data_IF_026174588047
#
_entry.id   IF_026174588047
#
_cell.length_a   1.000
_cell.length_b   1.000
_cell.length_c   1.000
_cell.angle_alpha   90.00
_cell.angle_beta   90.00
_cell.angle_gamma   90.00
#
_symmetry.space_group_name_H-M   'P 1'
#
loop_
_entity.id
_entity.type
_entity.pdbx_description
1 polymer ?
#
# COMPACT_ATOMS: atom_id res chain seq x y z
N UNK A 1 -8.82 46.40 -5.00
CA UNK A 1 -9.16 45.15 -4.23
C UNK A 1 -8.48 43.63 -4.77
N UNK A 2 -8.10 43.49 -5.86
CA UNK A 2 -7.50 42.32 -6.37
C UNK A 2 -6.48 41.63 -5.70
N UNK A 3 -5.71 42.58 -5.03
CA UNK A 3 -3.88 42.30 -4.40
C UNK A 3 -4.45 42.02 -3.01
N UNK A 4 -5.60 42.83 -2.47
CA UNK A 4 -6.24 42.01 -0.89
C UNK A 4 -6.84 40.48 -0.74
N UNK A 5 -6.90 40.01 -1.72
CA UNK A 5 -7.79 38.90 -2.27
C UNK A 5 -6.54 38.03 -2.32
N UNK A 6 -5.25 38.23 -3.42
CA UNK A 6 -4.92 37.72 -3.61
C UNK A 6 -3.43 36.87 -2.18
N UNK A 7 -3.35 38.32 -1.58
CA UNK A 7 -2.82 38.16 -0.35
C UNK A 7 -3.45 37.67 0.99
N UNK A 8 -4.81 37.26 0.86
CA UNK A 8 -5.39 36.69 1.90
C UNK A 8 -5.24 35.02 1.37
N UNK A 9 -5.35 34.70 0.53
CA UNK A 9 -5.18 33.40 -0.19
C UNK A 9 -3.88 32.78 -0.46
N UNK A 10 -2.99 34.01 0.02
CA UNK A 10 -1.51 33.44 0.19
C UNK A 10 -1.11 33.08 1.43
N UNK A 11 -1.62 33.77 2.17
CA UNK A 11 -1.88 33.35 4.06
C UNK A 11 -2.88 32.55 4.21
N UNK A 12 -3.72 31.82 3.42
CA UNK A 12 -4.22 30.39 3.86
C UNK A 12 -3.60 29.63 3.68
N UNK A 13 -2.82 30.00 2.46
CA UNK A 13 -1.84 28.11 1.82
C UNK A 13 -0.92 27.96 2.97
N UNK A 14 -0.24 29.10 3.63
CA UNK A 14 0.72 29.47 3.94
C UNK A 14 0.71 28.68 5.77
N UNK A 15 -0.89 29.41 5.95
CA UNK A 15 -1.29 28.24 7.30
C UNK A 15 -1.92 27.26 7.50
N UNK A 16 -1.86 26.77 6.32
CA UNK A 16 -1.91 25.08 6.04
C UNK A 16 -0.97 24.00 6.18
N UNK A 17 0.54 24.83 6.06
CA UNK A 17 1.62 23.67 6.17
C UNK A 17 2.62 23.92 7.58
N UNK A 18 1.55 23.52 8.21
CA UNK A 18 1.85 22.88 10.21
C UNK A 18 1.64 21.45 9.85
N UNK A 19 1.77 20.75 8.95
CA UNK A 19 1.46 19.11 8.97
C UNK A 19 2.25 18.76 10.45
N UNK A 20 1.80 18.65 11.53
CA UNK A 20 2.53 17.93 12.50
C UNK A 20 2.07 16.54 11.50
N UNK A 21 3.13 15.82 11.72
CA UNK A 21 2.84 14.35 11.74
C UNK A 21 1.74 13.78 12.26
N UNK A 22 0.22 13.88 11.08
CA UNK A 22 -0.76 12.70 11.41
C UNK A 22 -0.38 10.74 11.74
N UNK A 23 0.20 10.98 13.60
CA UNK A 23 0.45 9.58 13.31
C UNK A 23 -1.07 9.10 13.82
N UNK A 24 -1.43 8.28 13.08
CA UNK A 24 -2.47 7.65 12.76
C UNK A 24 -2.37 5.92 13.93
N UNK A 25 -2.64 6.36 15.36
CA UNK A 25 -2.80 5.42 16.54
C UNK A 25 -3.94 5.02 16.32
N UNK A 26 -3.86 3.16 15.91
CA UNK A 26 -5.13 2.71 16.80
C UNK A 26 -5.58 3.05 18.02
N UNK A 27 -6.98 2.78 18.36
CA UNK A 27 -7.05 2.36 20.05
C UNK A 27 -8.42 1.31 20.52
N UNK A 28 -8.37 0.28 20.59
CA UNK A 28 -9.15 -0.40 20.84
C UNK A 28 -9.52 -0.53 22.60
N UNK A 29 -11.11 -0.70 22.73
CA UNK A 29 -11.43 -0.36 23.94
C UNK A 29 -12.52 -1.53 23.98
N UNK A 30 -12.65 -2.29 25.02
CA UNK A 30 -13.98 -3.54 25.67
C UNK A 30 -13.75 -3.76 26.98
N UNK A 31 -15.06 -3.65 27.28
CA UNK A 31 -15.60 -3.87 28.82
C UNK A 31 -16.55 -5.21 29.11
N UNK A 32 -16.34 -6.36 29.60
CA UNK A 32 -16.78 -6.96 30.01
C UNK A 32 -18.95 -7.03 30.52
N UNK A 33 -19.10 -6.09 31.10
CA UNK A 33 -20.23 -5.94 31.43
C UNK A 33 -21.31 -4.67 31.21
N UNK A 34 -20.03 -3.48 30.28
CA UNK A 34 -20.82 -2.31 30.19
C UNK A 34 -21.39 -2.53 28.71
N UNK A 35 -22.40 -1.96 27.87
CA UNK A 35 -22.45 -1.28 26.56
C UNK A 35 -21.70 -0.35 26.27
N UNK A 36 -21.28 0.26 25.27
CA UNK A 36 -20.61 1.05 24.58
C UNK A 36 -21.26 1.57 23.58
N UNK A 37 -22.85 1.29 23.95
CA UNK A 37 -23.61 2.41 22.58
C UNK A 37 -23.95 3.53 22.96
N UNK A 38 -23.59 4.17 24.21
CA UNK A 38 -23.63 5.42 24.59
C UNK A 38 -22.25 6.75 24.16
N UNK A 39 -21.63 5.95 23.12
CA UNK A 39 -20.55 6.53 23.16
C UNK A 39 -20.33 7.04 21.45
N UNK A 40 -19.76 8.12 21.20
CA UNK A 40 -20.35 8.51 19.68
C UNK A 40 -19.92 7.60 18.65
N UNK A 41 -20.69 7.86 17.57
CA UNK A 41 -20.08 6.39 16.52
C UNK A 41 -18.91 7.81 15.85
N UNK A 42 -18.51 6.46 15.09
CA UNK A 42 -16.95 6.68 14.90
C UNK A 42 -17.13 7.10 13.35
N UNK A 43 -16.61 8.60 12.94
CA UNK A 43 -16.11 8.79 10.87
C UNK A 43 -14.96 8.65 10.85
N UNK A 44 -15.07 7.65 10.41
CA UNK A 44 -13.84 7.01 9.57
C UNK A 44 -12.67 7.72 8.57
N UNK A 45 -12.77 9.50 8.71
CA UNK A 45 -12.57 10.48 7.78
C UNK A 45 -11.30 11.06 8.52
N UNK A 46 -11.82 11.71 9.54
CA UNK A 46 -10.96 12.30 10.31
C UNK A 46 -9.93 11.78 11.63
N UNK A 47 -8.58 12.05 12.06
CA UNK A 47 -8.29 11.68 13.08
C UNK A 47 -8.94 12.04 14.36
N UNK A 48 -9.09 11.33 15.02
CA UNK A 48 -10.11 11.87 16.88
C UNK A 48 -8.49 12.62 17.42
N UNK A 49 -9.28 14.12 17.77
CA UNK A 49 -7.56 14.83 18.68
C UNK A 49 -7.86 14.60 19.97
N UNK A 50 -6.72 14.10 20.66
CA UNK A 50 -6.64 13.81 21.58
C UNK A 50 -7.64 14.20 23.16
N UNK A 51 -8.43 15.83 22.65
CA UNK A 51 -8.77 15.77 23.71
C UNK A 51 -10.13 15.60 23.39
N UNK A 52 -10.29 15.45 22.48
CA UNK A 52 -11.90 15.29 22.28
C UNK A 52 -11.94 13.04 22.33
N UNK A 53 -10.83 12.98 22.18
CA UNK A 53 -10.57 11.33 22.15
C UNK A 53 -11.21 11.28 24.45
N UNK A 54 -10.47 12.20 25.32
CA UNK A 54 -10.31 11.98 26.59
C UNK A 54 -12.36 12.58 26.89
N UNK A 55 -12.76 13.66 26.10
CA UNK A 55 -14.19 14.18 27.16
C UNK A 55 -15.02 13.31 26.09
N UNK A 56 -15.07 12.93 24.81
CA UNK A 56 -16.11 11.90 24.12
C UNK A 56 -15.92 10.49 24.77
N UNK A 57 -14.56 9.77 25.00
CA UNK A 57 -14.96 8.22 25.29
C UNK A 57 -13.76 8.37 26.75
N UNK A 58 -12.85 8.43 26.96
CA UNK A 58 -12.39 8.07 28.17
C UNK A 58 -13.64 8.60 29.50
N UNK A 59 -13.67 10.09 29.38
CA UNK A 59 -14.53 10.37 30.91
C UNK A 59 -16.13 9.88 31.00
N UNK A 60 -16.41 9.68 29.75
CA UNK A 60 -17.67 8.83 30.09
C UNK A 60 -17.47 7.39 30.89
N UNK A 61 -16.55 6.85 30.02
CA UNK A 61 -15.89 5.26 30.80
C UNK A 61 -15.55 5.44 32.11
N UNK A 62 -15.49 6.65 32.41
CA UNK A 62 -14.93 6.84 34.62
C UNK A 62 -15.84 7.11 35.22
N UNK A 63 -17.23 7.63 34.66
CA UNK A 63 -18.10 8.50 35.64
C UNK A 63 -18.63 8.12 36.14
N UNK A 64 -18.74 6.06 36.01
CA UNK A 64 -18.93 5.57 36.88
C UNK A 64 -18.43 5.19 38.18
N UNK A 65 -18.29 5.18 39.17
CA UNK A 65 -17.76 5.42 41.03
C UNK A 65 -17.24 3.62 41.04
N UNK A 66 -17.61 2.62 40.13
CA UNK A 66 -17.37 1.66 40.83
C UNK A 66 -16.25 0.80 39.65
N UNK A 67 -16.17 1.53 38.45
CA UNK A 67 -15.54 1.22 37.05
C UNK A 67 -13.80 1.30 37.32
N UNK A 68 -13.15 0.27 37.50
CA UNK A 68 -11.97 0.23 36.95
C UNK A 68 -11.41 0.40 35.64
N UNK A 69 -10.43 0.91 35.22
CA UNK A 69 -9.66 1.11 34.21
C UNK A 69 -8.10 0.78 34.12
N UNK A 70 -8.03 -0.30 33.05
CA UNK A 70 -7.26 -1.19 32.66
C UNK A 70 -6.59 -0.84 31.20
N UNK A 71 -5.36 0.11 30.79
CA UNK A 71 -5.22 0.75 29.68
C UNK A 71 -3.79 -0.17 29.15
N UNK A 72 -3.63 -0.72 28.01
CA UNK A 72 -2.44 -1.33 27.79
C UNK A 72 -1.56 -0.36 26.71
N UNK A 73 -0.47 0.07 26.86
CA UNK A 73 0.26 0.91 25.98
C UNK A 73 1.43 0.13 25.57
N UNK A 74 1.35 0.27 24.15
CA UNK A 74 2.58 -0.94 23.24
C UNK A 74 3.52 0.90 22.72
N UNK A 75 4.71 0.51 22.24
CA UNK A 75 5.85 1.52 21.98
C UNK A 75 5.47 2.00 20.13
N UNK A 76 5.45 0.77 19.77
CA UNK A 76 4.91 1.35 18.34
C UNK A 76 3.39 0.56 17.95
N UNK A 77 2.52 0.81 17.34
CA UNK A 77 0.97 -0.05 17.32
C UNK A 77 0.51 1.14 15.75
N UNK A 78 0.35 0.18 14.90
CA UNK A 78 -0.54 0.58 13.50
C UNK A 78 -1.87 -0.26 12.94
N UNK A 79 -2.75 0.23 12.58
CA UNK A 79 -4.08 -0.38 11.82
C UNK A 79 -2.77 -1.50 10.91
N UNK A 80 -1.84 -1.54 10.11
CA UNK A 80 -1.12 -2.00 9.88
C UNK A 80 -0.83 -3.46 10.53
N UNK A 81 -0.36 -3.08 11.37
CA UNK A 81 0.79 -4.06 12.08
C UNK A 81 -0.57 -5.56 12.95
N UNK A 82 -2.06 -4.80 13.22
CA UNK A 82 -3.31 -6.03 12.42
C UNK A 82 -2.98 -6.78 11.45
N UNK A 83 -3.70 -5.97 10.53
CA UNK A 83 -3.35 -6.80 9.08
C UNK A 83 -2.52 -7.71 8.89
N UNK A 84 -1.49 -7.40 9.31
CA UNK A 84 0.31 -8.41 9.00
C UNK A 84 0.09 -9.49 10.11
N UNK A 85 0.34 -9.62 11.52
CA UNK A 85 0.47 -10.76 12.09
C UNK A 85 -1.06 -11.14 13.22
N UNK A 86 -2.38 -10.85 12.78
CA UNK A 86 -3.46 -10.76 13.18
C UNK A 86 -3.78 -11.69 11.85
N UNK A 87 -3.23 -12.65 11.13
CA UNK A 87 -3.80 -13.81 10.03
C UNK A 87 -5.51 -13.40 9.52
N UNK A 88 -5.73 -11.82 9.17
CA UNK A 88 -6.75 -11.46 8.17
C UNK A 88 -7.39 -12.52 7.43
N UNK A 89 -6.16 -12.62 6.29
CA UNK A 89 -6.81 -13.01 5.14
C UNK A 89 -6.80 -14.97 5.16
N UNK A 90 -6.51 -15.77 6.42
CA UNK A 90 -6.44 -16.75 6.51
C UNK A 90 -8.22 -17.59 6.87
N UNK A 91 -8.75 -18.18 6.56
CA UNK A 91 -9.94 -18.66 6.44
C UNK A 91 -10.30 -19.57 8.13
N UNK A 92 -10.69 -19.05 9.01
CA UNK A 92 -10.75 -19.60 10.25
C UNK A 92 -9.49 -19.81 11.33
N UNK A 93 -8.75 -18.49 10.84
CA UNK A 93 -7.45 -18.02 11.82
C UNK A 93 -8.49 -17.96 13.47
N UNK A 94 -7.27 -17.84 14.53
CA UNK A 94 -7.69 -17.45 15.45
C UNK A 94 -6.95 -16.26 15.78
N UNK A 95 -6.59 -15.31 14.95
CA UNK A 95 -5.94 -14.39 15.22
C UNK A 95 -5.25 -13.83 15.37
N UNK A 96 -3.95 -15.16 15.00
CA UNK A 96 -2.41 -14.85 14.53
C UNK A 96 -1.19 -14.58 15.69
N UNK A 97 -0.97 -13.46 16.50
CA UNK A 97 -0.51 -13.15 17.30
C UNK A 97 -1.12 -12.54 18.12
N UNK A 98 -2.61 -12.22 18.34
CA UNK A 98 -3.28 -11.18 18.97
C UNK A 98 -4.47 -12.40 19.34
N UNK A 99 -4.37 -13.50 19.67
CA UNK A 99 -5.35 -14.20 19.40
C UNK A 99 -6.10 -13.96 21.31
N UNK A 100 -5.47 -13.20 22.50
CA UNK A 100 -6.11 -13.29 23.41
C UNK A 100 -6.70 -11.43 23.65
N UNK A 101 -6.13 -10.73 22.31
CA UNK A 101 -6.79 -9.48 22.63
C UNK A 101 -8.21 -9.99 21.60
N UNK A 102 -8.19 -10.76 20.37
CA UNK A 102 -9.29 -11.23 19.79
C UNK A 102 -10.69 -11.79 20.86
N UNK A 103 -10.54 -12.54 21.39
CA UNK A 103 -10.70 -13.13 22.22
C UNK A 103 -11.31 -12.12 23.53
N UNK A 104 -10.65 -11.17 23.59
CA UNK A 104 -11.33 -10.50 24.40
C UNK A 104 -12.50 -9.43 23.71
N UNK A 105 -11.78 -9.20 22.52
CA UNK A 105 -12.83 -8.20 22.01
C UNK A 105 -14.39 -8.70 21.24
N UNK A 106 -14.04 -9.99 20.86
CA UNK A 106 -15.42 -10.93 20.64
C UNK A 106 -16.52 -11.25 21.30
N UNK A 107 -16.24 -11.61 23.04
CA UNK A 107 -16.60 -11.96 23.88
C UNK A 107 -17.41 -11.14 25.03
N UNK A 108 -16.37 -9.67 24.74
CA UNK A 108 -17.49 -8.14 25.35
C UNK A 108 -17.84 -7.36 24.52
N UNK A 109 -18.20 -6.60 25.14
CA UNK A 109 -18.84 -5.07 24.19
C UNK A 109 -17.68 -4.44 24.04
N UNK A 110 -16.79 -4.15 22.70
CA UNK A 110 -16.20 -3.58 22.01
C UNK A 110 -16.11 -2.56 21.12
N UNK A 111 -15.04 -1.83 20.85
CA UNK A 111 -15.13 -0.67 19.79
C UNK A 111 -13.76 -0.30 19.55
N UNK A 112 -14.08 -0.22 18.04
CA UNK A 112 -12.06 0.27 17.68
C UNK A 112 -12.28 2.19 17.13
N UNK A 113 -11.57 2.40 17.30
CA UNK A 113 -11.02 3.86 16.90
C UNK A 113 -9.52 3.89 16.11
N UNK A 114 -10.04 3.93 14.68
CA UNK A 114 -9.05 3.06 13.91
C UNK A 114 -7.67 4.52 13.59
N UNK A 115 -8.19 5.43 14.15
CA UNK A 115 -7.41 7.00 14.08
C UNK A 115 -7.40 8.05 15.42
N UNK A 116 -6.64 7.74 16.15
CA UNK A 116 -6.24 8.66 17.21
C UNK A 116 -5.23 9.07 17.32
N UNK A 117 -5.16 10.97 17.78
CA UNK A 117 -3.62 11.82 17.18
C UNK A 117 -3.69 11.56 18.90
N UNK A 118 -2.09 11.13 19.19
CA UNK A 118 -1.28 10.98 20.01
C UNK A 118 -2.72 10.76 21.88
N UNK A 119 -2.86 9.53 21.87
CA UNK A 119 -3.20 9.27 23.19
C UNK A 119 -2.86 8.80 23.93
N UNK A 120 -0.92 8.80 23.81
CA UNK A 120 -0.55 9.26 25.38
C UNK A 120 -0.79 10.02 26.51
N UNK A 121 -1.21 11.24 25.33
CA UNK A 121 -1.23 12.56 26.29
C UNK A 121 -2.65 12.79 27.00
N UNK A 122 -3.79 12.26 25.71
CA UNK A 122 -4.72 11.96 26.78
C UNK A 122 -5.18 10.91 27.85
N UNK A 123 -4.14 9.98 28.02
CA UNK A 123 -3.95 9.35 29.01
C UNK A 123 -2.85 10.09 30.24
N UNK A 124 -2.51 10.58 30.20
CA UNK A 124 -1.55 10.99 31.04
C UNK A 124 -2.50 12.23 31.59
N UNK A 125 -3.21 13.08 30.72
CA UNK A 125 -4.48 13.73 31.13
C UNK A 125 -5.34 13.26 32.19
N UNK A 126 -6.10 11.89 31.61
CA UNK A 126 -6.83 11.14 32.62
C UNK A 126 -6.32 10.90 34.01
N UNK A 127 -4.81 10.42 34.31
CA UNK A 127 -3.83 9.96 35.18
C UNK A 127 -3.98 11.47 36.30
N UNK A 128 -3.68 12.31 35.37
CA UNK A 128 -4.19 13.87 36.19
C UNK A 128 -5.35 13.89 36.84
N UNK A 129 -6.45 13.73 36.02
CA UNK A 129 -7.94 13.64 36.59
C UNK A 129 -8.54 12.67 37.49
N UNK A 130 -7.82 11.58 37.62
CA UNK A 130 -8.61 10.14 38.36
C UNK A 130 -8.74 10.56 39.49
N UNK A 131 -9.50 10.47 40.11
CA UNK A 131 -9.99 10.06 41.73
C UNK A 131 -9.58 9.07 42.41
N UNK A 132 -8.79 8.05 41.98
CA UNK A 132 -8.53 6.80 43.03
C UNK A 132 -7.25 6.95 42.42
N UNK A 133 -6.93 4.88 42.86
CA UNK A 133 -5.75 4.34 43.16
C UNK A 133 -4.70 4.10 41.74
N UNK A 134 -3.98 4.91 41.36
CA UNK A 134 -3.07 4.95 40.23
C UNK A 134 -1.58 4.02 40.31
N UNK A 135 -1.81 2.61 39.33
CA UNK A 135 -1.01 1.90 39.25
C UNK A 135 0.07 1.69 37.89
N UNK A 136 1.26 1.94 38.31
CA UNK A 136 1.69 1.75 37.01
C UNK A 136 2.82 0.90 36.81
N UNK A 137 2.41 -0.54 35.83
CA UNK A 137 3.36 -1.76 35.71
C UNK A 137 3.92 -1.85 34.57
N UNK A 138 5.20 -2.43 34.47
CA UNK A 138 5.66 -3.38 33.71
C UNK A 138 6.05 -4.59 33.76
N UNK A 139 5.07 -5.39 34.78
CA UNK A 139 5.13 -6.79 34.59
C UNK A 139 4.33 -7.61 35.05
N UNK A 140 3.61 -9.00 34.89
CA UNK A 140 2.11 -9.66 35.17
C UNK A 140 2.82 -9.44 36.72
N UNK A 141 4.09 -9.89 36.95
CA UNK A 141 4.48 -10.30 38.45
C UNK A 141 3.38 -9.53 39.35
N UNK A 142 3.68 -8.03 38.86
CA UNK A 142 3.14 -6.53 40.08
C UNK A 142 1.58 -7.09 39.95
N UNK A 143 1.11 -7.03 38.85
CA UNK A 143 -0.19 -6.93 38.76
C UNK A 143 -1.07 -8.01 40.10
N UNK A 144 -0.34 -9.31 40.25
CA UNK A 144 -0.44 -9.95 41.42
C UNK A 144 -0.55 -9.77 42.54
N UNK A 145 0.76 -8.94 42.64
CA UNK A 145 0.91 -8.26 44.06
C UNK A 145 0.59 -7.02 44.54
N UNK A 146 -0.63 -6.56 43.81
CA UNK A 146 -1.42 -5.50 44.25
C UNK A 146 -2.64 -6.09 44.42
N UNK A 147 -2.98 -5.69 46.34
CA UNK A 147 -4.17 -5.62 46.62
C UNK A 147 -5.16 -4.59 46.34
N UNK A 148 -5.92 -4.97 45.20
CA UNK A 148 -7.28 -4.30 44.57
C UNK A 148 -8.11 -4.71 45.15
N UNK A 149 -8.85 -3.68 46.09
CA UNK A 149 -10.19 -3.86 46.76
C UNK A 149 -11.42 -3.92 45.66
N UNK A 150 -12.46 -4.45 46.09
CA UNK A 150 -13.66 -4.62 45.21
C UNK A 150 -14.59 -3.69 45.06
N UNK A 151 -13.93 -2.47 46.21
CA UNK A 151 -15.26 -1.45 46.82
C UNK A 151 -14.41 0.39 45.98
N UNK A 152 -13.09 0.08 45.86
CA UNK A 152 -12.29 1.23 45.43
C UNK A 152 -12.29 1.28 43.32
N UNK A 153 -12.11 2.73 42.70
CA UNK A 153 -11.98 3.07 41.71
C UNK A 153 -10.41 3.11 41.53
N UNK A 154 -9.95 1.79 40.89
CA UNK A 154 -8.29 1.67 40.37
C UNK A 154 -7.77 1.78 38.54
N UNK A 155 -7.35 2.88 38.43
CA UNK A 155 -6.16 2.95 36.73
C UNK A 155 -5.32 1.99 36.80
N UNK A 156 -5.23 1.16 36.49
CA UNK A 156 -4.19 0.38 36.20
C UNK A 156 -3.36 0.58 34.78
N UNK A 157 -2.37 1.03 34.78
CA UNK A 157 -1.48 1.32 33.35
C UNK A 157 -0.40 0.34 32.92
N UNK A 158 -0.43 -0.64 31.85
CA UNK A 158 0.62 -1.01 31.71
C UNK A 158 1.31 -1.11 30.91
N UNK A 159 3.04 -0.91 30.91
CA UNK A 159 3.74 -0.57 30.10
C UNK A 159 3.93 -1.71 29.04
N UNK A 160 3.65 -2.74 27.81
CA UNK A 160 4.22 -3.44 27.14
C UNK A 160 5.41 -3.56 26.68
N UNK A 161 5.97 -5.13 26.55
CA UNK A 161 7.27 -4.60 25.86
C UNK A 161 7.56 -4.44 24.80
N UNK A 162 9.13 -3.20 24.73
CA UNK A 162 8.82 -2.63 23.44
C UNK A 162 9.36 -3.29 22.04
N UNK A 163 8.91 -3.00 20.73
CA UNK A 163 8.61 -3.97 19.95
C UNK A 163 10.23 -3.12 19.18
N UNK A 164 10.53 -2.30 19.12
CA UNK A 164 11.38 -1.25 18.20
C UNK A 164 12.74 -2.25 18.78
N UNK A 165 13.65 -2.76 17.97
CA UNK A 165 14.95 -2.83 18.20
C UNK A 165 15.39 -4.83 18.26
N UNK A 166 14.03 -5.36 18.03
CA UNK A 166 14.27 -6.88 18.10
C UNK A 166 14.02 -7.48 16.81
N UNK A 167 14.85 -8.72 16.62
CA UNK A 167 15.08 -9.20 15.41
C UNK A 167 13.42 -9.88 14.96
N UNK A 168 12.86 -10.68 15.99
CA UNK A 168 11.44 -11.22 15.67
C UNK A 168 10.73 -10.40 16.33
N UNK A 169 9.90 -9.65 15.39
CA UNK A 169 8.69 -8.73 16.16
C UNK A 169 7.35 -9.59 16.70
N UNK A 170 7.02 -10.19 15.84
CA UNK A 170 6.18 -11.67 15.81
C UNK A 170 6.11 -12.03 16.88
N UNK A 171 7.02 -12.86 17.51
CA UNK A 171 7.67 -13.21 19.04
C UNK A 171 7.04 -12.43 20.37
N UNK A 172 7.60 -11.20 20.13
CA UNK A 172 7.46 -9.96 21.28
C UNK A 172 5.98 -9.85 21.25
N UNK A 173 5.35 -9.50 20.20
CA UNK A 173 3.54 -9.28 19.95
C UNK A 173 3.30 -10.47 20.56
N UNK A 174 3.38 -11.62 20.05
CA UNK A 174 2.51 -12.84 20.94
C UNK A 174 2.74 -12.82 22.52
N UNK A 175 4.04 -12.75 23.02
CA UNK A 175 4.49 -12.51 24.02
C UNK A 175 3.51 -11.52 24.69
N UNK A 176 3.41 -10.16 24.29
CA UNK A 176 2.91 -8.99 24.57
C UNK A 176 1.03 -9.34 24.73
N UNK A 177 0.19 -10.25 24.00
CA UNK A 177 -0.85 -10.54 23.82
C UNK A 177 -1.09 -11.28 24.78
N UNK A 178 0.15 -12.61 24.98
CA UNK A 178 -0.02 -13.51 26.04
C UNK A 178 -0.37 -12.85 27.22
N UNK A 179 0.35 -12.12 27.90
CA UNK A 179 0.16 -10.75 29.00
C UNK A 179 -0.92 -10.47 29.75
N UNK A 180 -1.19 -9.42 28.12
CA UNK A 180 -3.05 -9.08 28.39
C UNK A 180 -3.83 -10.27 28.23
N UNK A 181 -3.92 -11.09 28.08
CA UNK A 181 -4.22 -12.67 28.25
C UNK A 181 -4.84 -12.73 29.71
N UNK A 182 -3.17 -12.96 30.57
CA UNK A 182 -3.05 -12.66 31.37
C UNK A 182 -3.85 -12.16 32.70
N UNK A 183 -3.11 -10.85 32.68
CA UNK A 183 -4.05 -9.64 33.67
C UNK A 183 -5.28 -9.53 33.30
N UNK A 184 -5.88 -10.26 31.85
CA UNK A 184 -7.79 -10.00 31.75
C UNK A 184 -8.12 -11.14 32.43
N UNK A 185 -7.75 -12.76 32.96
CA UNK A 185 -7.89 -13.31 33.31
C UNK A 185 -7.69 -13.29 34.91
N UNK A 186 -7.20 -13.05 35.15
CA UNK A 186 -6.68 -12.67 36.48
C UNK A 186 -7.24 -11.47 37.15
N UNK A 187 -8.33 -10.28 36.91
CA UNK A 187 -9.06 -9.40 37.00
C UNK A 187 -10.30 -9.64 37.00
N UNK A 188 -10.82 -11.15 36.20
CA UNK A 188 -12.36 -11.65 36.08
C UNK A 188 -12.20 -12.56 37.53
N UNK A 189 -11.26 -13.07 37.46
CA UNK A 189 -10.83 -14.29 39.01
C UNK A 189 -11.46 -13.74 39.70
N UNK A 190 -11.40 -12.13 39.98
CA UNK A 190 -11.44 -10.83 40.76
C UNK A 190 -12.81 -10.53 41.53
N UNK A 191 -13.70 -10.90 40.39
CA UNK A 191 -14.99 -10.59 40.18
C UNK A 191 -14.96 -8.72 39.92
N UNK A 192 -13.77 -7.78 39.57
CA UNK A 192 -13.64 -6.87 38.97
C UNK A 192 -13.78 -6.27 38.41
N UNK A 193 -15.27 -5.10 38.14
CA UNK A 193 -15.19 -4.55 36.94
C UNK A 193 -14.60 -3.46 36.16
N UNK A 194 -14.27 -3.27 34.97
CA UNK A 194 -13.28 -3.11 34.28
C UNK A 194 -13.59 -2.40 32.68
N UNK A 195 -12.86 -1.09 32.09
CA UNK A 195 -13.25 -1.08 31.01
C UNK A 195 -11.13 -1.55 30.28
N UNK A 196 -11.18 -1.56 29.50
CA UNK A 196 -9.61 -1.71 28.91
C UNK A 196 -9.53 -0.92 27.79
N UNK A 197 -8.41 -0.44 27.60
CA UNK A 197 -7.74 0.50 26.27
C UNK A 197 -6.69 -0.06 26.18
N UNK A 198 -6.82 -0.31 24.95
CA UNK A 198 -5.33 -1.17 24.09
C UNK A 198 -4.82 0.13 23.26
N UNK A 199 -3.54 0.67 23.51
CA UNK A 199 -3.07 1.99 22.64
C UNK A 199 -1.51 1.71 22.27
N UNK A 200 -1.02 2.40 21.13
CA UNK A 200 0.57 2.69 21.25
C UNK A 200 0.17 4.16 22.01
N UNK A 201 2.57 4.23 21.86
CA UNK A 201 2.47 5.11 22.25
C UNK A 201 3.34 6.25 20.99
N UNK A 202 3.43 5.72 20.23
CA UNK A 202 3.81 6.24 18.44
C UNK A 202 3.16 5.09 17.10
N UNK A 203 3.13 5.99 15.86
CA UNK A 203 2.41 4.46 14.98
C UNK A 203 3.71 4.05 14.96
N UNK A 204 3.42 2.89 14.28
CA UNK A 204 4.46 1.83 13.71
C UNK A 204 5.37 2.99 12.68
N UNK A 205 6.36 3.14 12.54
CA UNK A 205 7.18 3.21 10.98
C UNK A 205 6.12 2.86 10.23
N UNK A 206 5.81 4.02 9.08
CA UNK A 206 5.01 3.63 7.68
C UNK A 206 6.57 2.48 7.33
N UNK A 207 6.52 1.49 7.42
CA UNK A 207 7.82 0.42 6.73
C UNK A 207 7.33 0.81 5.53
N UNK A 208 8.85 1.56 5.08
CA UNK A 208 9.26 1.40 3.71
C UNK A 208 8.71 -0.70 3.47
N UNK A 209 8.23 -0.50 2.64
CA UNK A 209 7.54 -2.05 2.44
C UNK A 209 8.98 -2.90 1.96
N UNK A 210 9.38 -3.63 2.74
CA UNK A 210 10.51 -4.74 2.50
C UNK A 210 10.39 -4.88 1.42
N UNK A 211 10.86 -4.68 0.59
CA UNK A 211 10.21 -4.15 -1.07
C UNK A 211 9.77 -5.74 -1.29
N UNK A 212 8.56 -5.89 -1.37
CA UNK A 212 7.65 -7.43 -1.64
C UNK A 212 7.64 -6.44 -3.03
N UNK A 213 8.77 -6.87 -4.05
CA UNK A 213 8.40 -6.92 -5.58
C UNK A 213 7.18 -7.51 -5.99
N UNK A 214 6.07 -7.29 -5.41
CA UNK A 214 4.83 -6.94 -6.10
C UNK A 214 5.26 -6.62 -7.59
N UNK A 215 6.35 -7.33 -8.08
CA UNK A 215 6.40 -7.37 -9.84
C UNK A 215 5.20 -7.54 -10.69
N UNK A 216 3.84 -6.60 -10.03
CA UNK A 216 2.65 -6.45 -11.04
C UNK A 216 1.91 -5.13 -10.22
N UNK A 217 1.26 -4.02 -10.53
CA UNK A 217 -0.15 -3.69 -9.73
C UNK A 217 -0.92 -4.44 -10.71
N UNK A 218 -0.95 -5.47 -9.49
CA UNK A 218 -2.89 -6.64 -9.81
C UNK A 218 -3.18 -6.65 -8.21
N UNK A 219 -3.63 -5.72 -8.67
CA UNK A 219 -4.68 -5.31 -7.12
C UNK A 219 -5.84 -7.07 -6.99
N UNK A 220 -5.86 -7.76 -7.46
CA UNK A 220 -6.61 -8.91 -7.99
C UNK A 220 -6.13 -10.33 -8.69
N UNK A 221 -4.64 -10.37 -8.36
CA UNK A 221 -3.89 -11.62 -8.79
C UNK A 221 -4.13 -12.37 -7.60
N UNK A 222 -4.55 -13.88 -7.58
CA UNK A 222 -4.43 -15.02 -6.97
C UNK A 222 -2.65 -14.88 -6.69
N UNK A 223 -2.35 -15.37 -5.28
CA UNK A 223 -0.71 -15.37 -4.93
C UNK A 223 -0.53 -16.91 -6.00
N UNK A 224 -0.02 -17.07 -7.55
CA UNK A 224 0.61 -18.13 -7.90
C UNK A 224 2.05 -18.46 -7.09
N UNK A 225 1.66 -19.30 -5.93
CA UNK A 225 2.72 -19.64 -5.21
C UNK A 225 4.07 -20.21 -6.01
N UNK A 226 4.52 -18.90 -6.24
CA UNK A 226 6.32 -19.29 -6.78
C UNK A 226 6.94 -18.99 -5.71
N UNK A 227 7.53 -19.57 -4.92
CA UNK A 227 8.61 -19.61 -3.76
C UNK A 227 9.55 -18.02 -4.12
N UNK A 228 8.92 -17.30 -3.25
CA UNK A 228 9.80 -15.94 -3.53
C UNK A 228 11.69 -16.18 -3.21
N UNK A 229 12.11 -16.58 -4.58
CA UNK A 229 13.57 -15.63 -4.44
C UNK A 229 13.56 -14.74 -4.78
N UNK A 230 14.04 -13.71 -3.43
CA UNK A 230 14.31 -12.63 -3.68
C UNK A 230 15.58 -12.04 -4.29
N UNK A 231 16.42 -12.76 -5.15
CA UNK A 231 17.34 -12.65 -5.50
C UNK A 231 17.25 -11.37 -7.13
N UNK A 232 17.09 -10.54 -6.73
CA UNK A 232 16.93 -9.91 -7.47
C UNK A 232 18.38 -8.51 -7.56
N UNK A 233 19.29 -8.41 -8.77
CA UNK A 233 20.73 -7.90 -8.74
C UNK A 233 20.67 -6.20 -8.62
N UNK A 234 20.88 -5.48 -8.14
CA UNK A 234 20.81 -3.97 -8.13
C UNK A 234 22.32 -3.43 -8.36
N UNK A 235 22.08 -2.60 -9.31
CA UNK A 235 23.64 -2.27 -9.65
C UNK A 235 23.32 -0.37 -9.79
N UNK A 236 24.38 0.01 -8.85
CA UNK A 236 24.80 1.19 -9.11
C UNK A 236 25.94 1.51 -9.82
N UNK A 237 25.55 2.34 -11.22
CA UNK A 237 26.98 2.51 -12.53
C UNK A 237 26.78 4.28 -12.13
N UNK A 238 28.19 4.42 -12.77
CA UNK A 238 28.95 5.65 -13.23
C UNK A 238 28.60 6.60 -11.18
N UNK A 239 29.12 5.56 -10.54
CA UNK A 239 29.60 6.61 -9.31
C UNK A 239 28.12 7.03 -8.96
N UNK A 240 27.05 6.82 -8.69
CA UNK A 240 25.49 6.98 -8.09
C UNK A 240 24.30 7.10 -9.45
N UNK A 241 25.12 7.95 -10.64
CA UNK A 241 24.40 8.52 -11.38
C UNK A 241 23.01 7.63 -12.57
N UNK A 242 22.96 6.29 -12.34
CA UNK A 242 22.50 5.31 -13.04
C UNK A 242 22.14 4.53 -12.08
N UNK A 243 20.98 4.07 -11.78
CA UNK A 243 20.68 2.94 -10.85
C UNK A 243 19.74 1.78 -12.03
N UNK A 244 20.34 0.48 -11.70
CA UNK A 244 19.33 -0.52 -12.94
C UNK A 244 19.33 -1.61 -11.72
N UNK A 245 17.87 -2.36 -11.73
CA UNK A 245 17.61 -3.01 -10.45
C UNK A 245 17.15 -4.33 -12.13
N UNK A 246 17.49 -5.57 -12.11
CA UNK A 246 17.22 -6.81 -12.51
C UNK A 246 17.09 -7.99 -12.01
N UNK A 247 15.96 -8.92 -11.89
CA UNK A 247 15.84 -10.01 -11.27
C UNK A 247 16.08 -11.32 -12.10
N UNK A 248 15.74 -11.16 -13.36
CA UNK A 248 15.99 -12.46 -14.56
C UNK A 248 16.14 -11.74 -15.63
N UNK A 249 17.05 -12.26 -16.81
CA UNK A 249 17.07 -12.06 -18.30
C UNK A 249 17.10 -13.68 -19.07
N UNK A 250 15.83 -13.75 -19.95
CA UNK A 250 16.24 -14.92 -21.02
C UNK A 250 16.22 -14.26 -22.69
N UNK A 251 17.12 -14.93 -23.17
CA UNK A 251 17.03 -14.86 -24.79
C UNK A 251 16.27 -15.84 -25.10
N UNK A 252 15.39 -15.79 -25.96
CA UNK A 252 14.90 -16.38 -27.11
C UNK A 252 14.80 -16.53 -28.64
N UNK A 253 16.07 -17.30 -28.88
CA UNK A 253 16.38 -16.93 -30.80
C UNK A 253 15.18 -18.03 -31.40
N UNK A 254 15.14 -17.71 -32.16
CA UNK A 254 14.24 -18.28 -33.04
C UNK A 254 15.29 -18.07 -34.74
N UNK A 255 15.88 -19.89 -35.11
CA UNK A 255 16.54 -19.71 -36.27
C UNK A 255 16.03 -21.07 -36.99
N UNK A 256 15.48 -21.07 -38.00
CA UNK A 256 14.68 -22.06 -38.91
C UNK A 256 14.06 -22.73 -38.05
N UNK A 257 13.11 -22.04 -37.74
CA UNK A 257 12.14 -23.10 -37.04
C UNK A 257 12.19 -23.44 -35.75
N UNK A 258 13.73 -23.74 -35.25
CA UNK A 258 13.82 -23.64 -34.13
C UNK A 258 13.75 -23.27 -33.04
N UNK A 259 13.60 -23.42 -31.60
CA UNK A 259 13.64 -21.87 -30.65
C UNK A 259 14.74 -22.58 -29.47
N UNK A 260 15.91 -21.60 -29.39
CA UNK A 260 16.70 -21.89 -28.64
C UNK A 260 16.20 -20.53 -26.99
N UNK A 261 16.42 -20.82 -26.12
CA UNK A 261 16.35 -20.30 -24.85
C UNK A 261 17.12 -20.54 -24.20
N UNK A 262 18.22 -19.14 -23.78
CA UNK A 262 19.31 -18.82 -22.96
C UNK A 262 18.73 -18.30 -21.82
N UNK A 263 18.94 -18.55 -20.49
CA UNK A 263 18.81 -18.03 -19.69
C UNK A 263 20.13 -17.61 -19.20
N UNK A 264 20.33 -15.80 -18.44
CA UNK A 264 21.30 -14.75 -18.21
C UNK A 264 21.56 -14.97 -17.17
N UNK A 265 23.03 -15.04 -16.90
CA UNK A 265 22.66 -14.88 -15.08
C UNK A 265 23.57 -13.91 -14.91
N UNK A 266 22.86 -12.59 -13.66
CA UNK A 266 22.85 -11.40 -13.76
C UNK A 266 23.31 -10.95 -12.63
N UNK A 267 24.76 -10.55 -12.70
CA UNK A 267 25.82 -10.16 -11.65
C UNK A 267 25.80 -8.64 -11.37
N UNK A 268 26.48 -8.54 -10.74
CA UNK A 268 26.36 -6.86 -10.22
C UNK A 268 27.41 -5.88 -10.96
N UNK A 269 28.31 -6.92 -11.56
CA UNK A 269 29.05 -6.13 -12.59
C UNK A 269 28.54 -6.00 -14.21
N UNK A 270 27.04 -6.30 -14.43
CA UNK A 270 26.62 -6.74 -15.80
C UNK A 270 26.60 -5.75 -16.55
N UNK A 271 26.24 -4.37 -15.48
CA UNK A 271 26.04 -3.13 -15.74
C UNK A 271 27.20 -1.60 -15.97
N UNK A 272 28.82 -2.69 -15.76
CA UNK A 272 29.58 -1.43 -15.25
C UNK A 272 29.65 -0.68 -16.24
N UNK A 273 29.54 -0.86 -17.84
CA UNK A 273 30.09 -0.33 -18.80
C UNK A 273 29.34 0.82 -19.59
N UNK A 274 27.90 0.98 -18.36
CA UNK A 274 26.70 2.17 -18.62
C UNK A 274 28.10 3.44 -18.17
N UNK A 275 27.55 4.46 -19.27
CA UNK A 275 28.24 5.79 -19.44
C UNK A 275 26.91 6.85 -19.45
N UNK A 276 27.27 7.85 -18.49
CA UNK A 276 26.27 8.87 -18.62
C UNK A 276 26.76 10.00 -18.86
N UNK A 277 26.41 11.46 -19.92
CA UNK A 277 26.59 12.32 -20.00
C UNK A 277 25.39 13.03 -20.03
N UNK A 278 25.02 14.40 -19.80
CA UNK A 278 24.44 15.55 -19.19
C UNK A 278 23.13 15.99 -20.07
N UNK A 279 22.84 15.29 -21.76
CA UNK A 279 22.24 15.15 -22.23
C UNK A 279 21.46 13.43 -22.78
N UNK A 280 22.75 12.55 -22.68
CA UNK A 280 22.64 10.85 -23.33
C UNK A 280 23.35 10.17 -22.22
N UNK A 281 22.09 8.95 -21.80
CA UNK A 281 22.75 8.09 -21.08
C UNK A 281 23.04 6.79 -21.78
N UNK A 282 24.05 5.47 -21.99
CA UNK A 282 24.16 4.60 -22.42
C UNK A 282 24.15 3.14 -21.42
N UNK A 283 22.68 2.98 -20.97
CA UNK A 283 23.13 1.68 -20.29
C UNK A 283 23.28 0.37 -21.21
N UNK A 284 24.45 -0.30 -21.01
CA UNK A 284 25.34 -1.48 -21.03
C UNK A 284 24.91 -2.04 -20.64
N UNK A 285 23.97 -3.78 -20.85
CA UNK A 285 24.22 -4.68 -19.57
C UNK A 285 25.16 -6.07 -20.54
N UNK A 286 26.03 -6.31 -20.37
CA UNK A 286 26.93 -7.00 -20.84
C UNK A 286 26.89 -8.63 -19.65
N UNK A 287 26.42 -9.77 -20.23
CA UNK A 287 26.31 -11.29 -20.05
C UNK A 287 27.45 -11.72 -20.44
N UNK A 288 28.52 -12.03 -19.79
CA UNK A 288 29.89 -12.55 -20.67
C UNK A 288 29.00 -14.21 -20.21
N UNK A 289 29.64 -15.11 -20.84
CA UNK A 289 29.69 -16.70 -20.92
C UNK A 289 28.70 -16.98 -20.50
N UNK A 290 27.65 -16.57 -21.10
CA UNK A 290 26.02 -17.00 -20.99
C UNK A 290 26.32 -18.71 -21.94
N UNK A 291 26.01 -19.80 -20.86
CA UNK A 291 26.32 -21.38 -21.47
C UNK A 291 24.84 -21.71 -21.83
N UNK A 292 24.79 -21.79 -23.38
CA UNK A 292 24.13 -23.18 -24.02
C UNK A 292 24.74 -24.46 -24.32
N UNK A 293 24.18 -25.67 -24.62
CA UNK A 293 24.82 -27.06 -24.56
C UNK A 293 26.61 -27.15 -24.81
N UNK A 294 27.14 -26.62 -23.58
CA UNK A 294 28.60 -26.24 -23.32
C UNK A 294 29.32 -25.24 -24.21
N UNK A 295 28.64 -24.78 -25.50
CA UNK A 295 28.96 -23.49 -25.40
C UNK A 295 28.67 -21.77 -24.89
N UNK A 296 29.52 -20.77 -24.85
CA UNK A 296 29.30 -19.62 -24.08
C UNK A 296 29.29 -18.61 -25.39
N UNK A 297 27.78 -17.66 -24.82
CA UNK A 297 27.94 -16.48 -25.42
C UNK A 297 27.83 -15.41 -24.91
N UNK A 298 28.59 -14.33 -25.88
CA UNK A 298 28.95 -12.98 -25.26
C UNK A 298 27.50 -11.88 -25.46
N UNK A 299 26.44 -11.77 -24.79
CA UNK A 299 25.41 -11.13 -24.90
C UNK A 299 25.37 -9.51 -24.39
N UNK A 300 25.51 -8.56 -25.40
CA UNK A 300 25.20 -7.32 -24.71
C UNK A 300 23.89 -6.56 -25.31
N UNK A 301 23.53 -5.70 -23.87
CA UNK A 301 21.89 -4.99 -24.51
C UNK A 301 22.51 -3.46 -24.11
N UNK A 302 22.16 -2.69 -25.23
CA UNK A 302 22.31 -1.25 -25.00
C UNK A 302 20.90 -0.82 -24.90
N UNK A 303 20.89 -0.03 -24.17
CA UNK A 303 19.91 1.23 -24.32
C UNK A 303 20.17 2.34 -23.83
N UNK A 304 20.14 3.67 -25.10
CA UNK A 304 20.25 4.52 -25.60
C UNK A 304 18.88 5.40 -25.04
N UNK A 305 19.09 6.29 -23.85
CA UNK A 305 18.31 7.24 -23.27
C UNK A 305 18.43 8.83 -23.51
N UNK A 306 17.68 9.98 -23.65
CA UNK A 306 17.92 11.28 -24.43
C UNK A 306 17.02 11.64 -23.10
N UNK A 307 17.91 12.62 -22.54
CA UNK A 307 17.31 13.84 -21.59
C UNK A 307 16.50 15.05 -22.55
N UNK A 308 15.67 15.16 -22.18
CA UNK A 308 14.84 15.82 -22.60
C UNK A 308 14.45 17.65 -21.42
N UNK A 309 14.92 17.44 -19.81
CA UNK A 309 15.06 18.25 -19.19
C UNK A 309 13.65 17.94 -18.36
N UNK A 310 12.47 18.11 -18.90
CA UNK A 310 11.20 17.40 -18.52
C UNK A 310 10.90 16.01 -18.34
N UNK A 311 11.32 15.41 -18.88
CA UNK A 311 11.51 13.84 -19.45
C UNK A 311 12.64 13.14 -20.01
N UNK A 312 12.88 12.10 -19.69
CA UNK A 312 13.49 11.19 -20.71
C UNK A 312 12.88 10.28 -21.24
N UNK A 313 13.85 10.02 -22.60
CA UNK A 313 13.25 8.84 -23.64
C UNK A 313 14.42 7.97 -24.01
N UNK A 314 13.86 6.53 -23.42
CA UNK A 314 14.57 5.76 -24.07
C UNK A 314 14.30 5.64 -25.52
N UNK A 315 15.01 5.87 -26.64
CA UNK A 315 15.30 6.19 -27.66
C UNK A 315 15.67 4.93 -29.06
N UNK A 316 16.39 4.23 -28.06
CA UNK A 316 17.06 3.14 -28.66
C UNK A 316 17.31 1.72 -28.03
N UNK A 317 16.79 0.70 -28.13
CA UNK A 317 17.40 -0.84 -27.71
C UNK A 317 17.74 -1.51 -29.08
N UNK A 318 19.11 -2.19 -28.69
CA UNK A 318 20.20 -2.62 -29.74
C UNK A 318 20.54 -4.14 -28.92
N UNK A 319 20.67 -5.24 -29.64
CA UNK A 319 20.90 -6.49 -29.06
C UNK A 319 22.45 -6.33 -29.87
N UNK A 320 23.18 -7.10 -29.15
CA UNK A 320 24.70 -7.61 -29.60
C UNK A 320 24.57 -9.12 -28.71
N UNK A 321 24.80 -10.16 -30.05
CA UNK A 321 25.47 -11.73 -29.63
C UNK A 321 26.72 -12.11 -30.39
N UNK A 322 27.84 -12.36 -29.71
CA UNK A 322 28.79 -13.06 -30.15
C UNK A 322 29.06 -14.00 -29.62
N UNK A 323 29.09 -15.46 -30.31
CA UNK A 323 28.79 -16.83 -29.84
C UNK A 323 29.54 -17.39 -30.90
N UNK A 324 30.04 -18.85 -30.64
CA UNK A 324 30.39 -19.81 -31.59
C UNK A 324 29.55 -21.04 -31.64
N UNK A 325 29.27 -21.77 -32.93
CA UNK A 325 28.37 -22.66 -32.93
C UNK A 325 26.83 -23.38 -32.02
N UNK A 326 25.77 -23.15 -32.94
CA UNK A 326 25.12 -23.93 -34.13
C UNK A 326 24.38 -23.10 -34.51
N UNK A 327 24.03 -22.81 -35.54
CA UNK A 327 24.40 -23.75 -37.00
C UNK A 327 26.04 -23.88 -37.46
N UNK A 328 26.71 -22.58 -37.73
CA UNK A 328 27.40 -21.75 -38.49
C UNK A 328 28.46 -21.34 -37.09
N UNK A 329 29.74 -21.76 -37.91
CA UNK A 329 31.54 -21.48 -37.06
C UNK A 329 31.59 -19.70 -37.01
N UNK A 330 31.40 -19.29 -36.05
CA UNK A 330 31.26 -17.87 -35.40
C UNK A 330 30.06 -17.20 -35.59
N UNK A 331 28.58 -17.38 -34.88
CA UNK A 331 27.41 -16.48 -34.77
C UNK A 331 27.77 -15.23 -34.01
N UNK A 332 27.61 -13.89 -35.11
CA UNK A 332 27.54 -12.43 -34.64
C UNK A 332 26.40 -12.14 -35.28
N UNK A 333 25.61 -11.50 -34.13
CA UNK A 333 24.47 -10.90 -34.53
C UNK A 333 24.79 -9.30 -33.58
N UNK A 334 24.88 -8.09 -34.35
CA UNK A 334 25.77 -7.03 -34.12
C UNK A 334 24.68 -5.99 -34.92
N UNK A 335 24.07 -4.94 -33.67
CA UNK A 335 23.81 -3.67 -33.61
C UNK A 335 22.16 -4.49 -34.36
N UNK A 336 21.24 -5.32 -33.16
CA UNK A 336 19.93 -5.53 -33.97
C UNK A 336 19.24 -5.11 -32.91
N UNK A 337 18.37 -3.81 -33.63
CA UNK A 337 17.13 -3.19 -32.90
C UNK A 337 15.88 -3.93 -32.57
N UNK A 338 16.14 -3.80 -31.66
CA UNK A 338 14.56 -4.19 -30.53
C UNK A 338 13.47 -3.00 -30.46
N UNK A 339 12.09 -3.59 -30.74
CA UNK A 339 11.14 -3.16 -30.44
C UNK A 339 10.05 -3.99 -29.74
N UNK A 340 9.52 -3.10 -28.74
CA UNK A 340 8.64 -3.29 -27.96
C UNK A 340 7.33 -2.35 -28.56
N UNK A 341 6.46 -2.98 -29.28
CA UNK A 341 5.51 -2.65 -30.20
C UNK A 341 4.56 -1.68 -29.25
N UNK A 342 4.26 -1.74 -27.82
CA UNK A 342 3.06 -0.77 -27.56
C UNK A 342 3.66 0.07 -26.01
N UNK A 343 5.39 -0.36 -25.92
CA UNK A 343 5.15 -0.04 -24.69
C UNK A 343 5.64 1.76 -24.78
N UNK A 344 5.29 2.48 -24.04
CA UNK A 344 5.99 3.64 -23.58
C UNK A 344 7.57 4.12 -23.14
N UNK A 345 8.10 4.30 -23.87
CA UNK A 345 9.93 4.90 -23.34
C UNK A 345 9.68 6.08 -22.67
N UNK A 346 8.48 7.14 -22.78
CA UNK A 346 8.79 8.09 -21.91
C UNK A 346 8.40 8.42 -20.78
N UNK A 347 9.54 8.45 -19.62
CA UNK A 347 9.62 8.85 -18.67
C UNK A 347 9.80 10.48 -17.76
N UNK A 348 8.50 10.71 -16.98
CA UNK A 348 9.10 11.76 -16.10
C UNK A 348 10.60 12.01 -15.70
N UNK A 349 11.57 13.20 -15.56
CA UNK A 349 12.61 13.60 -14.93
C UNK A 349 12.79 12.56 -13.89
N UNK A 350 11.83 12.68 -12.50
CA UNK A 350 11.94 12.53 -11.08
C UNK A 350 11.24 11.37 -11.63
N UNK A 351 10.75 10.56 -12.17
CA UNK A 351 10.88 8.96 -11.78
C UNK A 351 11.59 7.95 -12.56
N UNK A 352 11.70 6.64 -11.98
CA UNK A 352 12.14 5.69 -12.60
C UNK A 352 11.13 4.71 -13.30
N UNK A 353 11.93 3.95 -14.63
CA UNK A 353 10.92 2.86 -15.36
C UNK A 353 10.91 1.45 -14.49
N UNK A 354 9.76 1.21 -14.44
CA UNK A 354 9.78 -0.06 -14.47
C UNK A 354 9.01 -1.04 -15.14
N UNK A 355 9.66 -2.52 -15.09
CA UNK A 355 8.44 -3.26 -16.04
C UNK A 355 8.63 -4.67 -15.69
N UNK A 356 7.69 -5.56 -15.17
CA UNK A 356 7.34 -6.65 -14.45
C UNK A 356 8.21 -8.28 -15.95
N UNK A 357 8.01 -7.69 -16.64
CA UNK A 357 7.55 -8.56 -18.14
C UNK A 357 7.98 -7.85 -19.51
N UNK A 358 9.18 -7.59 -19.50
CA UNK A 358 9.59 -6.76 -20.70
C UNK A 358 9.86 -7.72 -21.68
N UNK A 359 9.20 -7.54 -22.76
CA UNK A 359 9.04 -8.55 -23.96
C UNK A 359 9.85 -7.63 -24.89
N UNK A 360 11.13 -7.81 -25.84
CA UNK A 360 11.49 -6.78 -26.63
C UNK A 360 11.75 -8.28 -27.83
N UNK A 361 11.25 -7.76 -29.35
CA UNK A 361 10.79 -8.43 -30.07
C UNK A 361 12.39 -7.83 -31.06
N UNK A 362 12.60 -8.99 -31.48
CA UNK A 362 13.50 -8.07 -32.67
C UNK A 362 13.17 -7.44 -33.80
N UNK A 363 13.28 -6.23 -33.96
CA UNK A 363 12.73 -5.43 -35.21
C UNK A 363 13.27 -5.99 -36.81
N UNK A 364 13.12 -6.78 -37.40
CA UNK A 364 13.63 -7.50 -38.63
C UNK A 364 13.57 -6.35 -39.71
N UNK A 365 13.52 -5.02 -39.66
CA UNK A 365 13.08 -3.97 -40.79
C UNK A 365 14.48 -3.53 -41.56
N UNK A 366 15.53 -3.82 -41.13
CA UNK A 366 16.56 -2.77 -41.71
C UNK A 366 17.94 -3.78 -42.52
N UNK A 367 18.00 -5.04 -42.06
CA UNK A 367 18.83 -6.14 -42.17
C UNK A 367 19.01 -7.20 -42.76
N UNK A 368 18.91 -7.43 -44.09
CA UNK A 368 18.42 -8.64 -44.97
C UNK A 368 19.31 -10.14 -44.71
N UNK A 369 20.10 -9.79 -43.82
CA UNK A 369 20.95 -10.88 -43.56
C UNK A 369 20.65 -12.00 -42.33
N UNK A 370 19.29 -10.79 -41.60
CA UNK A 370 18.78 -10.95 -40.10
C UNK A 370 17.69 -11.59 -40.26
N UNK A 371 17.14 -11.72 -41.61
CA UNK A 371 15.53 -12.13 -41.76
C UNK A 371 15.36 -13.55 -41.13
N UNK A 372 16.41 -14.44 -41.17
CA UNK A 372 16.13 -15.84 -40.41
C UNK A 372 16.03 -16.05 -38.61
N UNK A 373 16.14 -15.00 -38.28
CA UNK A 373 15.55 -14.66 -36.69
C UNK A 373 14.53 -14.19 -36.30
N UNK A 374 13.86 -14.21 -37.24
CA UNK A 374 12.27 -13.36 -37.31
C UNK A 374 11.66 -14.24 -36.28
N UNK A 375 11.37 -13.13 -34.91
CA UNK A 375 10.49 -13.88 -34.32
C UNK A 375 11.23 -14.31 -32.58
N UNK A 376 12.37 -13.83 -32.54
CA UNK A 376 13.57 -13.68 -31.80
C UNK A 376 13.27 -13.17 -30.86
N UNK A 377 13.29 -12.28 -29.23
CA UNK A 377 12.33 -11.77 -28.36
C UNK A 377 13.98 -11.87 -26.98
N UNK A 378 13.80 -10.98 -26.47
CA UNK A 378 14.50 -11.08 -25.29
C UNK A 378 13.65 -10.79 -23.97
N UNK A 379 13.40 -11.10 -22.74
CA UNK A 379 12.27 -11.23 -21.83
C UNK A 379 13.18 -10.20 -20.15
N UNK A 380 13.22 -9.57 -20.08
CA UNK A 380 13.67 -9.49 -19.19
C UNK A 380 12.64 -9.06 -17.77
N UNK A 381 13.04 -9.67 -16.68
CA UNK A 381 11.77 -9.48 -15.90
C UNK A 381 12.43 -9.00 -14.63
N UNK A 382 11.16 -8.03 -13.84
CA UNK A 382 11.53 -7.34 -12.73
C UNK A 382 12.70 -6.02 -13.16
N UNK A 383 12.52 -5.54 -14.27
CA UNK A 383 13.93 -4.42 -14.25
C UNK A 383 13.27 -2.87 -14.20
N UNK A 384 14.23 -2.52 -13.37
CA UNK A 384 13.63 -1.08 -13.40
C UNK A 384 15.19 -0.23 -13.56
N UNK A 385 14.51 0.93 -13.67
CA UNK A 385 16.27 1.76 -14.49
C UNK A 385 15.66 3.11 -14.16
N UNK A 386 16.48 3.97 -14.00
CA UNK A 386 16.69 5.37 -13.53
C UNK A 386 17.72 5.88 -14.21
N UNK A 387 18.47 7.18 -15.27
CA UNK A 387 18.95 7.16 -16.17
C UNK A 387 19.68 8.35 -15.40
N UNK A 388 19.06 9.47 -15.33
CA UNK A 388 18.81 10.72 -15.08
C UNK A 388 18.29 11.18 -13.18
N UNK A 389 18.82 12.16 -12.69
CA UNK A 389 18.51 13.05 -11.54
C UNK A 389 18.42 12.01 -10.54
N UNK A 390 18.99 11.27 -10.07
CA UNK A 390 18.96 10.48 -8.77
C UNK A 390 19.25 11.63 -8.03
N UNK A 391 18.40 11.35 -7.04
CA UNK A 391 18.46 12.06 -5.50
C UNK A 391 18.07 11.24 -4.08
N UNK A 392 19.57 11.17 -2.63
CA UNK A 392 19.35 10.62 -1.61
C UNK A 392 19.61 9.29 -1.75
N UNK A 393 19.87 8.97 -3.04
CA UNK A 393 20.80 7.52 -3.19
C UNK A 393 19.61 6.50 -2.99
N UNK A 394 18.43 7.17 -3.37
CA UNK A 394 17.27 5.92 -3.92
C UNK A 394 16.79 6.31 -5.43
N UNK A 395 16.10 5.20 -5.63
CA UNK A 395 15.19 4.80 -7.01
C UNK A 395 13.86 6.20 -6.06
N UNK A 396 13.85 6.74 -7.47
CA UNK A 396 12.33 7.40 -7.20
C UNK A 396 11.33 6.36 -7.70
N UNK A 397 9.86 6.83 -7.31
CA UNK A 397 8.51 6.42 -7.52
C UNK A 397 8.75 5.71 -8.83
N UNK A 398 8.66 4.50 -9.51
CA UNK A 398 8.55 4.05 -10.32
C UNK A 398 7.04 4.01 -11.35
N UNK A 399 7.49 4.29 -13.00
CA UNK A 399 6.32 4.46 -13.87
C UNK A 399 6.34 3.24 -14.70
N UNK A 400 5.20 2.43 -14.17
CA UNK A 400 5.38 1.04 -14.77
C UNK A 400 5.33 1.00 -16.25
N UNK A 401 5.87 -0.39 -16.95
CA UNK A 401 5.01 -0.05 -18.27
C UNK A 401 3.87 -0.75 -19.02
N UNK A 402 3.37 -0.87 -18.10
CA UNK A 402 1.80 -1.19 -18.32
C UNK A 402 1.10 -0.15 -17.53
N UNK A 403 0.00 0.70 -18.48
CA UNK A 403 -1.10 1.37 -17.99
C UNK A 403 -2.27 1.13 -17.29
N UNK A 404 -2.68 1.67 -16.29
CA UNK A 404 -3.59 1.20 -15.57
C UNK A 404 -4.93 0.85 -16.16
N UNK A 405 -5.41 1.42 -17.37
CA UNK A 405 -6.52 0.86 -18.43
C UNK A 405 -6.15 1.44 -19.53
N UNK A 406 -6.10 -0.47 -20.30
CA UNK A 406 -6.25 -0.29 -21.78
C UNK A 406 -6.68 0.97 -22.73
N UNK A 407 -6.58 0.91 -23.43
CA UNK A 407 -7.36 1.60 -24.90
C UNK A 407 -8.52 1.46 -24.91
N UNK A 408 -8.73 0.34 -24.94
CA UNK A 408 -10.50 -0.79 -25.52
C UNK A 408 -10.95 -0.65 -23.65
N UNK A 409 -10.74 -0.51 -23.02
CA UNK A 409 -11.20 -0.54 -21.76
C UNK A 409 -11.91 0.91 -21.23
N UNK A 410 -11.25 2.33 -21.49
CA UNK A 410 -10.82 3.71 -21.93
C UNK A 410 -12.64 3.69 -22.58
N UNK A 411 -12.42 2.94 -23.88
CA UNK A 411 -13.31 3.16 -24.91
C UNK A 411 -14.60 2.61 -24.42
N UNK A 412 -14.56 1.63 -23.28
CA UNK A 412 -15.89 0.61 -23.05
C UNK A 412 -16.26 1.32 -21.91
N UNK A 413 -15.66 1.91 -21.04
CA UNK A 413 -16.03 2.41 -20.06
C UNK A 413 -17.13 3.96 -20.62
N UNK A 414 -15.99 4.74 -20.95
CA UNK A 414 -16.75 5.78 -21.77
C UNK A 414 -18.21 5.71 -22.48
N UNK A 415 -18.31 4.77 -23.31
CA UNK A 415 -19.15 4.34 -23.87
C UNK A 415 -20.47 3.86 -22.95
N UNK A 416 -20.51 3.04 -21.74
CA UNK A 416 -20.95 2.23 -20.71
C UNK A 416 -21.87 3.17 -20.34
N UNK A 417 -20.67 4.26 -19.52
CA UNK A 417 -20.89 5.17 -18.90
C UNK A 417 -22.55 6.25 -19.76
N UNK A 418 -22.57 6.51 -20.75
CA UNK A 418 -23.54 7.26 -21.46
C UNK A 418 -24.65 6.52 -21.43
N UNK A 419 -24.20 5.07 -21.88
CA UNK A 419 -25.37 4.23 -22.19
C UNK A 419 -26.20 4.32 -21.43
N UNK A 420 -25.56 4.39 -19.95
CA UNK A 420 -26.28 4.39 -18.83
C UNK A 420 -27.05 5.72 -18.00
N UNK A 421 -26.51 6.49 -18.95
CA UNK A 421 -26.70 7.87 -18.37
C UNK A 421 -28.39 7.99 -18.86
N UNK A 422 -28.32 7.95 -20.34
CA UNK A 422 -29.44 7.78 -21.55
C UNK A 422 -30.56 6.58 -20.65
N UNK A 423 -30.59 5.60 -20.22
CA UNK A 423 -31.32 4.44 -19.98
C UNK A 423 -31.71 5.30 -18.51
N UNK A 424 -30.79 5.28 -17.27
CA UNK A 424 -31.60 6.14 -15.98
C UNK A 424 -32.43 7.62 -16.69
N UNK A 425 -32.30 8.44 -17.73
CA UNK A 425 -32.87 9.33 -17.98
C UNK A 425 -34.62 8.88 -18.25
N UNK A 426 -34.47 8.15 -19.41
CA UNK A 426 -35.61 7.29 -19.44
C UNK A 426 -36.27 6.29 -18.67
N UNK A 427 -35.88 5.96 -17.52
CA UNK A 427 -36.29 5.46 -16.52
C UNK A 427 -37.05 6.98 -15.41
N UNK A 428 -36.17 7.60 -15.55
CA UNK A 428 -36.71 8.88 -14.46
C UNK A 428 -37.88 9.40 -14.89
N UNK A 429 -38.40 9.39 -16.51
CA UNK A 429 -39.16 9.95 -16.99
C UNK A 429 -40.48 9.15 -17.00
N UNK A 430 -39.86 7.73 -17.19
CA UNK A 430 -41.63 6.63 -16.76
C UNK A 430 -41.56 6.66 -15.18
N UNK A 431 -41.15 6.85 -14.23
CA UNK A 431 -41.34 7.06 -12.82
C UNK A 431 -42.14 8.19 -12.60
N UNK A 432 -41.80 8.92 -13.01
CA UNK A 432 -42.10 10.44 -13.19
C UNK A 432 -44.01 10.65 -14.04
N UNK A 433 -44.48 9.46 -14.07
CA UNK A 433 -45.73 9.55 -14.92
C UNK A 433 -46.57 9.23 -14.39
N UNK A 434 -47.18 10.90 -13.39
CA UNK A 434 -48.29 10.96 -12.87
C UNK A 434 -49.86 10.41 -13.74
N UNK A 435 -50.38 9.14 -13.16
CA UNK A 435 -51.48 8.67 -13.71
C UNK A 435 -52.43 10.08 -13.35
N UNK A 436 -53.66 10.63 -14.26
CA UNK A 436 -54.44 11.27 -13.80
C UNK A 436 -55.74 10.48 -12.91
N UNK A 437 -55.62 11.06 -11.58
CA UNK A 437 -56.72 10.67 -10.60
C UNK A 437 -57.73 11.24 -11.06
N UNK A 438 -58.60 11.31 -12.23
CA UNK A 438 -59.40 11.60 -12.36
C UNK A 438 -60.54 10.81 -13.15
N UNK A 439 -61.04 9.31 -12.17
CA UNK A 439 -62.35 9.07 -12.84
C UNK A 439 -63.71 9.53 -12.17
N UNK A 440 -64.34 10.32 -13.08
CA UNK A 440 -65.51 11.08 -12.99
C UNK A 440 -65.88 10.51 -12.04
N UNK A 441 -66.40 10.29 -10.38
CA UNK A 441 -66.92 10.34 -9.51
C UNK A 441 -68.43 10.83 -9.93
N UNK A 442 -69.24 10.23 -10.27
CA UNK A 442 -70.76 10.18 -10.30
C UNK A 442 -71.41 10.96 -9.46
N UNK A 443 -70.81 10.70 -7.97
CA UNK A 443 -71.42 11.96 -6.94
C UNK A 443 -70.71 13.32 -6.41
N UNK A 444 -69.09 13.62 -7.48
CA UNK A 444 -68.66 14.99 -7.27
C UNK A 444 -69.75 16.02 -7.17
N UNK A 445 -69.60 17.10 -6.17
CA UNK A 445 -70.38 18.32 -6.58
C UNK A 445 -70.48 19.09 -7.69
N UNK A 446 -71.56 19.19 -7.99
CA UNK A 446 -71.66 20.10 -9.21
C UNK A 446 -71.40 21.72 -8.72
N UNK A 447 -70.61 21.60 -9.94
CA UNK A 447 -70.33 23.59 -9.91
C UNK A 447 -71.47 24.23 -9.59
N UNK A 448 -71.38 25.28 -8.52
CA UNK A 448 -72.62 26.17 -8.39
C UNK A 448 -72.05 27.77 -9.07
N UNK A 449 -72.31 28.01 -9.91
CA UNK A 449 -72.18 29.53 -10.82
C UNK A 449 -73.19 30.58 -9.47
N UNK A 450 -72.70 31.50 -9.16
CA UNK A 450 -73.18 32.50 -8.52
C UNK A 450 -73.38 33.51 -9.71
N UNK A 451 -75.12 33.35 -9.89
CA UNK A 451 -75.09 34.86 -10.73
C UNK A 451 -75.26 36.13 -9.74
N UNK A 452 -74.90 36.81 -9.93
CA UNK A 452 -74.42 38.62 -9.58
C UNK A 452 -75.87 38.95 -10.15
N UNK A 453 -76.36 39.80 -8.67
CA UNK A 453 -77.72 40.36 -8.31
C UNK A 453 -77.42 42.02 -9.16
N UNK A 454 -78.25 42.18 -9.44
CA UNK A 454 -77.48 43.86 -10.13
C UNK A 454 -77.68 44.74 -9.30
#
# INVERSE_FOLDING_TARGET
MAFLLSFTLMVLTSTFLTVSSLSSIPALLWSPERSMSQLPEVMGLDPIKSDDFLNGYLTPLMDNPLESAVIFIQDKLSTDDFTRYADVYTPNSKGGSFENIKECMENHFSMELPQVSNPCDAVEKLKASFSGDVHTVTSVDQVESLNLDKDKKVLIIVHLNPVTGQKDQENVIQQNDATVGAISQHLKKRSIKYSALFTGRAASDDHVESVESHSSRRLMADSSSSSANYNGTFMNVSNGDIYVFLKEAFVVMKYEGKTYSINLTVDADTANNSTQDNKTAVIQLDFKDAKFNDTSYNIKIRTEAVNLKDRWVMSRVSLDIVGGVVPTSNFSLENATLSSGDMDFTIPILYSWHCTDMKLNLETVYNKDNAQFKGSYIQLTGYQVQAFNIQKNRFFDAQDCVGYFTTAIWMFLFSSIFLVSILIFGVLMVLSLSTMDKYDDPKGKTITVAQGTD
#
